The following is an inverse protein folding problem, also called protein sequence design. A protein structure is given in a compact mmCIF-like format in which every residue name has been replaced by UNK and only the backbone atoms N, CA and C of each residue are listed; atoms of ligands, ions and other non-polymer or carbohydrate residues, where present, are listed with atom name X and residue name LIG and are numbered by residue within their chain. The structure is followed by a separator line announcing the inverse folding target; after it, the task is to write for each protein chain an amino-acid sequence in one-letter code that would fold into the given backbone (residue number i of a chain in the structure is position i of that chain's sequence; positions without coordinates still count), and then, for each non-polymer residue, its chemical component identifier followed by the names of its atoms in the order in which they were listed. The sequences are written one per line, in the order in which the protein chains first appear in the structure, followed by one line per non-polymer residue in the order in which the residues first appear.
data_IF_298249716669
#
_entry.id   IF_298249716669
#
_cell.length_a   1.000
_cell.length_b   1.000
_cell.length_c   1.000
_cell.angle_alpha   90.00
_cell.angle_beta   90.00
_cell.angle_gamma   90.00
#
_symmetry.space_group_name_H-M   'P 1'
#
loop_
_entity.id
_entity.type
_entity.pdbx_description
1 polymer ?
#
# COMPACT_ATOMS: atom_id res chain seq x y z
N UNK A 1 10.26 -4.32 -4.26
CA UNK A 1 10.42 -4.29 -2.77
C UNK A 1 11.65 -3.91 -2.61
N UNK A 2 11.75 -2.38 -1.89
CA UNK A 2 13.09 -1.69 -2.01
C UNK A 2 12.93 -1.31 -0.31
N UNK A 3 11.83 -1.68 0.42
CA UNK A 3 11.94 -1.08 1.59
C UNK A 3 12.42 -2.42 2.87
N UNK A 4 13.41 -1.92 3.49
CA UNK A 4 14.21 -2.94 3.99
C UNK A 4 13.63 -3.49 5.86
N UNK A 5 12.55 -2.46 5.84
CA UNK A 5 11.79 -2.38 7.17
C UNK A 5 10.74 -3.54 6.64
N UNK A 6 10.64 -3.52 5.25
CA UNK A 6 9.61 -4.98 5.80
C UNK A 6 9.65 -6.20 5.20
N UNK A 7 11.31 -6.41 5.79
CA UNK A 7 11.97 -7.94 5.05
C UNK A 7 11.41 -9.04 5.99
N UNK A 8 11.27 -9.10 7.21
CA UNK A 8 10.37 -9.46 8.54
C UNK A 8 9.22 -9.93 8.50
N UNK A 9 8.45 -9.35 7.72
CA UNK A 9 6.77 -9.42 7.41
C UNK A 9 6.55 -10.64 6.56
N UNK A 10 5.60 -11.82 7.15
CA UNK A 10 5.45 -12.79 6.11
C UNK A 10 4.66 -12.58 4.40
N UNK A 11 4.95 -12.96 3.62
CA UNK A 11 4.69 -12.68 2.49
C UNK A 11 2.58 -12.69 1.76
N UNK A 12 2.09 -13.26 3.37
CA UNK A 12 0.77 -13.52 2.99
C UNK A 12 0.32 -12.04 3.85
N UNK A 13 0.99 -11.53 4.88
CA UNK A 13 0.46 -10.16 5.25
C UNK A 13 0.30 -8.78 4.96
N UNK A 14 1.45 -9.22 3.72
CA UNK A 14 2.09 -7.63 2.44
C UNK A 14 0.83 -7.86 1.78
N UNK A 15 0.76 -8.99 1.11
CA UNK A 15 -0.78 -9.48 0.44
C UNK A 15 -2.11 -8.92 0.43
N UNK A 16 -2.41 -9.28 2.05
CA UNK A 16 -3.53 -8.91 2.34
C UNK A 16 -3.32 -7.21 2.91
N UNK A 17 -2.16 -7.12 3.54
CA UNK A 17 -2.44 -5.37 3.92
C UNK A 17 -2.59 -4.46 2.52
N UNK A 18 -1.31 -4.69 1.26
CA UNK A 18 -1.93 -4.74 0.18
C UNK A 18 -3.55 -4.55 -0.54
N UNK A 19 -3.65 -5.29 -0.26
CA UNK A 19 -5.39 -5.74 -1.01
C UNK A 19 -6.15 -4.68 -0.10
N UNK A 20 -5.89 -4.75 1.14
CA UNK A 20 -6.70 -3.27 2.09
C UNK A 20 -6.52 -2.26 1.61
N UNK A 21 -5.19 -1.63 1.61
CA UNK A 21 -4.66 -0.40 1.35
C UNK A 21 -5.25 -0.17 -0.37
N UNK A 22 -5.29 -1.12 -1.39
CA UNK A 22 -6.21 -1.07 -2.64
C UNK A 22 -7.89 -0.64 -2.72
N UNK A 23 -8.16 -1.36 -1.47
CA UNK A 23 -9.66 -1.31 -1.27
C UNK A 23 -10.30 0.13 -0.87
N UNK A 24 -8.96 0.41 -0.24
CA UNK A 24 -9.56 1.91 0.74
C UNK A 24 -9.39 3.26 0.04
N UNK A 25 -7.85 2.92 -1.17
CA UNK A 25 -7.56 3.89 -2.16
C UNK A 25 -8.32 4.72 -3.19
N UNK A 26 -9.28 3.21 -3.88
CA UNK A 26 -10.03 2.77 -4.58
C UNK A 26 -11.42 3.05 -4.14
N UNK A 27 -11.63 3.20 -3.06
CA UNK A 27 -13.15 3.16 -2.83
C UNK A 27 -13.83 1.79 -3.22
N UNK A 28 -13.23 0.96 -3.35
CA UNK A 28 -13.59 -0.30 -4.11
C UNK A 28 -14.49 -1.49 -2.95
N UNK A 29 -14.69 -1.23 -2.23
CA UNK A 29 -15.25 -1.88 -0.53
C UNK A 29 -14.43 -1.98 0.96
N UNK A 30 -15.07 -2.54 1.80
CA UNK A 30 -14.00 -2.39 2.87
C UNK A 30 -13.38 -4.03 3.32
N UNK A 31 -12.36 -4.06 4.66
CA UNK A 31 -12.03 -5.09 4.56
C UNK A 31 -13.33 -5.90 6.09
N UNK A 32 -13.42 -7.25 5.08
CA UNK A 32 -15.02 -7.66 5.69
C UNK A 32 -14.23 -9.09 6.03
N UNK A 33 -15.57 -9.33 6.72
CA UNK A 33 -15.60 -10.92 7.60
C UNK A 33 -15.38 -12.00 6.60
N UNK A 34 -15.67 -12.20 5.48
CA UNK A 34 -15.12 -13.11 3.84
C UNK A 34 -13.57 -13.17 4.07
N UNK A 35 -13.27 -11.58 3.90
CA UNK A 35 -11.81 -11.39 3.72
C UNK A 35 -10.63 -11.73 4.78
N UNK A 36 -11.46 -11.51 6.08
CA UNK A 36 -11.02 -11.43 7.77
C UNK A 36 -10.49 -13.62 7.66
N UNK A 37 -12.00 -13.89 6.97
CA UNK A 37 -12.06 -16.00 7.43
C UNK A 37 -11.09 -16.00 6.13
N UNK A 38 -10.90 -16.06 5.25
CA UNK A 38 -9.55 -16.21 4.29
C UNK A 38 -8.30 -16.20 4.54
N UNK A 39 -7.91 -14.84 4.79
CA UNK A 39 -6.68 -14.39 5.08
C UNK A 39 -6.26 -14.70 6.13
N UNK A 40 -6.90 -14.83 7.46
CA UNK A 40 -6.35 -15.08 8.61
C UNK A 40 -6.04 -13.74 9.03
N UNK A 41 -6.27 -12.48 8.53
CA UNK A 41 -5.67 -11.24 9.30
C UNK A 41 -7.09 -10.39 9.85
N UNK A 42 -7.21 -9.62 10.55
CA UNK A 42 -8.08 -8.61 10.96
C UNK A 42 -7.64 -7.19 10.52
N UNK A 43 -8.67 -6.85 10.39
CA UNK A 43 -7.85 -5.19 9.90
C UNK A 43 -7.38 -4.30 10.87
N UNK A 44 -6.99 -4.43 12.18
CA UNK A 44 -5.84 -4.00 12.89
C UNK A 44 -4.78 -4.49 12.92
N UNK A 45 -4.55 -5.67 12.16
CA UNK A 45 -3.26 -6.57 12.18
C UNK A 45 -2.58 -5.81 11.30
N UNK A 46 -3.45 -5.29 10.05
CA UNK A 46 -2.79 -4.66 8.60
C UNK A 46 -2.21 -3.44 9.02
N UNK A 47 -2.57 -2.72 9.79
CA UNK A 47 -2.65 -1.64 9.90
C UNK A 47 -0.80 -0.79 9.62
N UNK A 48 -0.22 -1.57 10.50
CA UNK A 48 1.05 -0.77 10.55
C UNK A 48 2.06 -1.55 8.71
N UNK A 49 1.46 -2.66 8.20
CA UNK A 49 1.78 -2.99 7.41
C UNK A 49 1.00 -1.87 6.08
N UNK A 50 0.35 -1.54 6.12
CA UNK A 50 -0.38 -0.36 5.53
C UNK A 50 0.41 0.66 5.19
N UNK A 51 0.49 0.93 6.53
CA UNK A 51 1.52 2.35 7.00
C UNK A 51 2.92 2.22 6.47
N UNK A 52 3.68 0.78 6.69
CA UNK A 52 4.70 1.22 5.30
C UNK A 52 4.53 1.53 4.14
N UNK A 53 3.44 0.69 3.58
CA UNK A 53 3.21 0.39 2.00
C UNK A 53 2.63 1.92 1.55
N UNK A 54 2.11 2.22 2.48
CA UNK A 54 1.92 3.86 2.60
C UNK A 54 2.53 4.94 2.06
N UNK A 55 3.65 4.45 2.83
CA UNK A 55 5.15 5.28 3.17
C UNK A 55 5.82 5.41 1.76
N UNK A 56 6.25 4.21 1.46
CA UNK A 56 6.58 3.85 0.23
C UNK A 56 6.08 4.34 -1.17
N UNK A 57 4.52 4.42 -1.30
CA UNK A 57 3.93 5.48 -2.06
C UNK A 57 4.26 6.66 -1.86
N UNK A 58 4.27 7.49 -0.78
CA UNK A 58 4.56 9.07 -0.29
C UNK A 58 5.88 9.10 -1.50
N UNK A 59 7.11 8.12 -0.81
CA UNK A 59 8.25 8.15 -1.18
C UNK A 59 8.63 8.65 -2.69
N UNK A 60 7.91 7.33 -3.61
CA UNK A 60 7.85 7.14 -5.01
C UNK A 60 7.11 8.83 -5.40
N UNK A 61 6.12 9.51 -4.97
CA UNK A 61 5.18 10.21 -5.71
C UNK A 61 5.88 11.47 -5.32
N UNK A 62 6.72 11.62 -4.34
CA UNK A 62 7.08 13.58 -3.94
C UNK A 62 8.54 13.04 -4.29
N UNK A 63 9.26 12.15 -5.06
CA UNK A 63 10.56 12.08 -5.60
C UNK A 63 11.42 11.93 -4.54
N UNK A 64 11.58 11.24 -3.27
CA UNK A 64 12.19 11.49 -1.97
C UNK A 64 13.24 9.86 -1.83
N UNK A 65 12.98 9.18 -3.24
CA UNK A 65 13.62 8.07 -2.92
C UNK A 65 14.61 8.32 -4.74
N UNK A 66 15.56 7.67 -4.33
CA UNK A 66 16.21 7.01 -6.44
C UNK A 66 15.56 6.18 -6.94
N UNK A 67 14.61 4.74 -5.98
CA UNK A 67 14.11 3.84 -6.11
C UNK A 67 13.36 3.94 -7.50
N UNK A 68 13.20 4.20 -8.54
CA UNK A 68 12.12 5.12 -9.24
C UNK A 68 11.41 3.87 -10.36
N UNK A 69 12.49 2.28 -10.90
CA UNK A 69 12.18 1.81 -11.80
C UNK A 69 10.80 1.39 -11.41
N UNK A 70 10.65 0.92 -9.88
CA UNK A 70 9.02 0.25 -9.89
C UNK A 70 7.55 0.91 -10.54
N UNK A 71 8.04 2.47 -9.93
CA UNK A 71 7.22 3.57 -10.07
C UNK A 71 6.80 3.64 -11.68
N UNK A 72 7.95 3.78 -12.33
CA UNK A 72 8.07 3.81 -13.95
C UNK A 72 7.33 2.74 -14.86
N UNK A 73 7.74 1.38 -13.99
CA UNK A 73 7.22 0.31 -14.64
C UNK A 73 5.51 0.29 -14.50
N UNK A 74 5.29 0.90 -13.91
CA UNK A 74 3.31 0.63 -13.67
C UNK A 74 2.57 2.00 -13.87
N UNK A 75 3.67 3.16 -14.37
CA UNK A 75 3.16 4.08 -15.29
C UNK A 75 3.14 3.93 -16.60
N UNK A 76 3.23 2.91 -17.11
CA UNK A 76 3.11 2.51 -18.56
C UNK A 76 1.89 2.01 -19.00
N UNK A 77 1.36 2.04 -20.10
CA UNK A 77 0.14 2.04 -20.64
C UNK A 77 -0.42 0.26 -20.64
N UNK A 78 0.92 -0.92 -20.53
CA UNK A 78 0.47 -2.10 -20.33
C UNK A 78 0.25 -2.41 -18.65
N UNK A 79 0.70 -1.62 -17.58
CA UNK A 79 0.26 -1.78 -16.38
C UNK A 79 -1.09 -0.91 -16.35
N UNK A 80 -1.78 -0.50 -16.93
CA UNK A 80 -2.75 0.49 -16.92
C UNK A 80 -2.43 1.67 -16.52
N UNK A 81 -1.57 2.27 -16.31
CA UNK A 81 -0.69 3.73 -16.10
C UNK A 81 -0.80 3.97 -14.43
N UNK A 82 -1.24 2.83 -13.73
CA UNK A 82 -1.98 2.50 -12.51
C UNK A 82 -1.02 2.95 -11.05
N UNK A 83 0.59 3.49 -11.64
CA UNK A 83 1.26 4.57 -10.62
C UNK A 83 1.02 5.83 -10.71
N UNK A 84 0.14 6.45 -11.90
CA UNK A 84 -0.14 7.54 -12.01
C UNK A 84 -1.38 7.89 -11.45
N UNK A 85 -2.17 6.92 -10.87
CA UNK A 85 -4.01 7.53 -10.68
C UNK A 85 -3.44 8.80 -9.68
N UNK A 86 -4.54 9.38 -9.57
CA UNK A 86 -4.69 10.63 -8.59
C UNK A 86 -5.29 10.33 -7.27
N UNK A 87 -5.91 9.21 -6.83
CA UNK A 87 -6.18 8.33 -5.84
C UNK A 87 -4.39 8.41 -4.89
N UNK A 88 -3.69 7.99 -5.84
CA UNK A 88 -2.71 7.53 -4.99
C UNK A 88 -1.89 9.18 -4.32
N UNK A 89 -2.15 10.46 -4.59
CA UNK A 89 -2.12 11.21 -4.01
C UNK A 89 -3.46 11.95 -2.80
N UNK A 90 -3.68 11.15 -2.81
CA UNK A 90 -5.14 11.90 -1.65
C UNK A 90 -4.64 11.41 -0.34
N UNK A 91 -5.58 12.36 0.37
CA UNK A 91 -5.42 12.34 2.03
C UNK A 91 -5.29 10.68 2.86
N UNK A 92 -6.19 10.03 1.85
CA UNK A 92 -5.74 8.63 2.83
C UNK A 92 -4.99 8.13 2.41
N UNK A 93 -4.29 8.21 1.48
CA UNK A 93 -2.48 7.64 1.65
C UNK A 93 -1.70 8.26 2.81
N UNK A 94 -2.04 9.70 2.62
CA UNK A 94 -1.16 10.52 3.84
C UNK A 94 -1.47 10.26 5.33
N UNK A 95 -2.94 10.11 5.75
CA UNK A 95 -3.42 9.87 6.64
C UNK A 95 -3.08 8.17 7.31
N UNK A 96 -2.63 7.16 6.60
CA UNK A 96 -2.92 5.62 6.69
C UNK A 96 -0.61 5.74 6.72
N UNK A 97 -0.29 6.64 6.19
CA UNK A 97 1.16 6.94 6.16
C UNK A 97 1.19 7.16 7.79
N UNK A 98 0.92 8.35 8.32
CA UNK A 98 1.26 8.64 9.63
C UNK A 98 0.69 7.62 10.61
N UNK A 99 -0.47 6.79 10.52
CA UNK A 99 -0.13 6.07 11.45
C UNK A 99 1.22 4.89 12.18
N UNK A 100 2.17 5.23 11.07
CA UNK A 100 3.49 4.81 11.24
C UNK A 100 4.29 5.26 12.33
N UNK A 101 3.62 6.08 13.33
CA UNK A 101 4.07 7.04 14.52
C UNK A 101 4.80 5.65 15.66
N UNK A 102 5.92 5.79 15.75
CA UNK A 102 6.75 5.35 16.71
C UNK A 102 6.56 5.03 17.74
#
# INVERSE_FOLDING_TARGET
MVDYEMVHMPPSIVASASLALSLKVLDAGEWDMTLQHYMDYTAESLIPVMAHIAKNVLKVNDGTTKHMAIKGKYSTSKQMRIATIAQLKSSVVTDIAKQLTV
#
